data_IF_050076588373
#
_entry.id   IF_050076588373
#
_cell.length_a   1.000
_cell.length_b   1.000
_cell.length_c   1.000
_cell.angle_alpha   90.00
_cell.angle_beta   90.00
_cell.angle_gamma   90.00
#
_symmetry.space_group_name_H-M   'P 1'
#
loop_
_entity.id
_entity.type
_entity.pdbx_description
1 polymer ?
#
# COMPACT_ATOMS: atom_id res chain seq x y z
N UNK A 1 -26.90 -55.63 49.20
CA UNK A 1 -25.71 -54.15 48.47
C UNK A 1 -26.31 -53.51 47.24
N UNK A 2 -26.58 -52.38 47.17
CA UNK A 2 -27.18 -51.70 47.58
C UNK A 2 -27.65 -50.65 46.60
N UNK A 3 -28.87 -50.29 46.18
CA UNK A 3 -29.12 -49.35 44.99
C UNK A 3 -28.88 -48.00 44.93
N UNK A 4 -28.55 -47.08 43.84
CA UNK A 4 -28.85 -45.37 43.69
C UNK A 4 -28.84 -45.26 42.35
N UNK A 5 -29.88 -45.08 42.01
CA UNK A 5 -30.07 -43.95 40.63
C UNK A 5 -29.61 -42.29 41.12
N UNK A 6 -29.14 -41.78 40.22
CA UNK A 6 -29.41 -40.30 40.32
C UNK A 6 -29.12 -39.89 38.57
N UNK A 7 -30.18 -39.18 38.65
CA UNK A 7 -30.85 -38.28 37.80
C UNK A 7 -29.99 -36.68 38.03
N UNK A 8 -30.08 -36.10 37.44
CA UNK A 8 -29.83 -34.16 37.09
C UNK A 8 -28.04 -34.16 37.75
N UNK A 9 -27.58 -32.89 36.94
CA UNK A 9 -28.27 -31.71 37.09
C UNK A 9 -27.11 -30.75 35.94
N UNK A 10 -28.17 -30.32 34.77
CA UNK A 10 -27.39 -29.06 34.37
C UNK A 10 -26.56 -28.02 34.96
N UNK A 11 -25.30 -27.84 34.54
CA UNK A 11 -24.44 -26.82 34.61
C UNK A 11 -23.02 -26.89 34.91
N UNK A 12 -22.58 -26.17 33.66
CA UNK A 12 -21.57 -25.67 32.79
C UNK A 12 -21.55 -25.15 31.81
N UNK A 13 -21.48 -23.46 31.71
CA UNK A 13 -21.29 -22.73 30.83
C UNK A 13 -20.28 -23.19 29.73
N UNK A 14 -20.48 -23.53 28.69
CA UNK A 14 -19.42 -23.89 27.55
C UNK A 14 -18.42 -22.71 27.27
N UNK A 15 -17.00 -22.52 28.17
CA UNK A 15 -16.32 -21.93 27.57
C UNK A 15 -15.97 -21.77 26.17
N UNK A 16 -16.86 -21.82 25.52
CA UNK A 16 -16.19 -21.09 23.72
C UNK A 16 -14.91 -20.25 23.91
N UNK A 17 -13.99 -20.89 23.50
CA UNK A 17 -12.53 -20.50 23.46
C UNK A 17 -12.67 -19.01 22.60
N UNK A 18 -12.62 -17.94 23.08
CA UNK A 18 -13.33 -16.85 22.51
C UNK A 18 -11.74 -16.02 22.29
N UNK A 19 -10.68 -17.19 21.31
CA UNK A 19 -9.59 -17.03 20.52
C UNK A 19 -9.30 -16.81 19.15
N UNK A 20 -11.10 -16.49 19.45
CA UNK A 20 -11.17 -15.74 17.52
C UNK A 20 -11.83 -14.32 17.51
N UNK A 21 -11.33 -13.35 18.67
CA UNK A 21 -11.78 -12.14 18.69
C UNK A 21 -10.75 -11.33 18.92
N UNK A 22 -9.42 -11.85 18.72
CA UNK A 22 -7.93 -10.82 18.42
C UNK A 22 -8.00 -10.06 17.07
N UNK A 23 -8.87 -10.14 16.12
CA UNK A 23 -8.73 -9.71 15.27
C UNK A 23 -8.81 -8.24 15.03
N UNK A 24 -7.61 -7.44 15.00
CA UNK A 24 -6.89 -6.27 14.52
C UNK A 24 -7.87 -5.05 14.49
N UNK A 25 -7.91 -4.64 15.77
CA UNK A 25 -9.15 -3.91 15.70
C UNK A 25 -9.59 -3.02 17.10
N UNK A 26 -8.66 -3.41 17.99
CA UNK A 26 -7.85 -2.62 18.70
C UNK A 26 -7.36 -1.25 18.15
N UNK A 27 -8.14 -0.14 18.39
CA UNK A 27 -7.81 0.68 17.59
C UNK A 27 -6.25 1.55 18.48
N UNK A 28 -5.34 1.45 17.64
CA UNK A 28 -3.74 2.00 18.06
C UNK A 28 -4.12 3.47 18.67
N UNK A 29 -4.39 4.06 19.86
CA UNK A 29 -4.20 5.40 20.15
C UNK A 29 -3.46 6.38 19.29
N UNK A 30 -4.35 7.30 18.61
CA UNK A 30 -3.78 8.70 18.23
C UNK A 30 -2.49 8.86 18.22
N UNK A 31 -1.74 8.49 17.31
CA UNK A 31 -0.20 8.77 17.02
C UNK A 31 -0.08 10.43 17.00
N UNK A 32 0.63 11.05 18.14
CA UNK A 32 0.71 12.11 18.33
C UNK A 32 1.84 12.38 17.25
N UNK A 33 1.49 13.09 16.34
CA UNK A 33 2.55 13.88 15.50
C UNK A 33 3.47 14.94 15.40
N UNK A 34 3.60 15.63 16.98
CA UNK A 34 4.13 16.38 17.19
C UNK A 34 5.20 15.79 17.76
N UNK A 35 6.59 16.30 17.21
CA UNK A 35 8.02 16.28 18.88
C UNK A 35 8.92 17.40 18.14
N UNK A 36 8.75 18.37 19.10
CA UNK A 36 9.31 20.02 19.37
C UNK A 36 10.82 19.45 19.09
N UNK A 37 11.81 18.19 19.96
CA UNK A 37 13.45 18.00 19.17
C UNK A 37 12.94 17.91 17.72
N UNK A 38 12.03 16.91 17.32
CA UNK A 38 12.62 17.08 15.98
C UNK A 38 12.46 18.13 14.69
N UNK A 39 11.24 19.06 15.42
CA UNK A 39 10.79 20.12 14.34
C UNK A 39 12.15 21.37 14.80
N UNK A 40 12.47 21.48 16.10
CA UNK A 40 14.20 22.34 16.36
C UNK A 40 14.80 21.92 15.24
N UNK A 41 15.33 20.17 15.47
CA UNK A 41 16.51 19.58 14.43
C UNK A 41 16.39 19.88 13.08
N UNK A 42 15.51 19.74 12.54
CA UNK A 42 14.94 20.41 11.30
C UNK A 42 14.81 21.54 10.77
N UNK A 43 14.40 22.91 11.79
CA UNK A 43 14.63 24.28 11.29
C UNK A 43 16.20 24.52 11.81
N UNK A 44 16.84 24.10 12.95
CA UNK A 44 18.29 24.31 12.31
C UNK A 44 19.43 23.90 11.55
N UNK A 45 18.83 22.67 10.87
CA UNK A 45 19.50 22.41 9.35
C UNK A 45 19.47 23.51 8.09
N UNK A 46 18.82 24.54 8.10
CA UNK A 46 18.57 25.50 7.43
C UNK A 46 18.51 25.24 5.66
N UNK A 47 17.75 23.59 5.88
CA UNK A 47 16.80 22.82 4.66
C UNK A 47 16.34 23.51 3.94
N UNK A 48 15.71 24.05 4.67
CA UNK A 48 13.92 24.65 4.17
C UNK A 48 14.25 25.84 4.13
N UNK A 49 13.36 26.49 3.52
CA UNK A 49 13.44 27.93 2.74
C UNK A 49 12.70 28.97 4.47
N UNK A 50 12.97 29.91 4.63
CA UNK A 50 11.93 30.61 5.81
C UNK A 50 10.50 31.15 5.44
N UNK A 51 9.85 30.64 5.77
CA UNK A 51 7.95 30.61 5.99
C UNK A 51 7.95 29.56 4.97
N UNK A 52 8.20 28.60 4.54
CA UNK A 52 8.11 27.34 3.92
C UNK A 52 8.06 26.04 4.97
N UNK A 53 8.42 26.37 6.29
CA UNK A 53 8.51 25.77 7.52
C UNK A 53 7.17 24.50 7.96
N UNK A 54 6.40 25.73 8.36
CA UNK A 54 5.07 25.08 8.30
C UNK A 54 4.54 24.07 7.32
N UNK A 55 4.69 24.65 6.07
CA UNK A 55 3.84 23.57 5.55
C UNK A 55 4.92 22.65 5.08
N UNK A 56 6.02 22.21 5.15
CA UNK A 56 6.82 21.19 5.28
C UNK A 56 6.12 20.08 6.32
N UNK A 57 6.28 20.63 7.64
CA UNK A 57 6.00 19.94 8.71
C UNK A 57 4.52 19.43 8.37
N UNK A 58 3.40 20.16 8.05
CA UNK A 58 2.21 19.69 7.55
C UNK A 58 2.21 18.74 6.51
N UNK A 59 2.86 18.39 5.49
CA UNK A 59 3.02 17.44 4.56
C UNK A 59 3.72 16.20 5.30
N UNK A 60 4.66 16.42 6.29
CA UNK A 60 5.26 15.33 6.72
C UNK A 60 4.38 14.78 8.04
N UNK A 61 3.16 15.50 8.61
CA UNK A 61 2.10 15.01 8.93
C UNK A 61 1.23 13.83 8.32
N UNK A 62 1.09 14.58 6.89
CA UNK A 62 0.18 14.19 6.71
C UNK A 62 0.47 12.33 5.35
N UNK A 63 -0.58 11.55 5.98
CA UNK A 63 -0.23 9.99 5.29
C UNK A 63 -0.09 10.28 4.23
N UNK A 64 1.12 9.03 3.49
CA UNK A 64 1.82 9.11 2.10
C UNK A 64 0.37 7.88 1.31
N UNK A 65 0.28 8.74 0.31
CA UNK A 65 -0.55 8.05 -0.78
C UNK A 65 -0.43 6.46 -0.84
N UNK A 66 -0.90 5.37 -1.31
CA UNK A 66 -0.93 4.29 -1.60
C UNK A 66 -0.25 4.09 -2.84
N UNK A 67 0.77 3.72 -3.54
CA UNK A 67 1.59 3.62 -4.27
C UNK A 67 1.43 2.24 -5.29
N UNK A 68 1.29 2.05 -6.38
CA UNK A 68 1.14 0.68 -6.87
C UNK A 68 2.14 0.60 -7.84
N UNK A 69 3.11 -0.69 -8.57
CA UNK A 69 3.83 -0.63 -9.41
C UNK A 69 3.68 -1.65 -10.35
N UNK A 70 3.53 -1.53 -11.74
CA UNK A 70 3.44 -2.97 -13.01
C UNK A 70 4.81 -3.04 -12.44
N UNK A 71 4.98 -4.41 -12.47
CA UNK A 71 6.10 -5.12 -12.64
C UNK A 71 6.58 -5.96 -13.66
N UNK A 72 5.52 -6.61 -14.50
CA UNK A 72 5.08 -7.72 -15.16
C UNK A 72 6.05 -7.51 -17.02
N UNK A 73 5.85 -8.55 -17.51
CA UNK A 73 6.96 -8.82 -18.97
C UNK A 73 6.15 -7.72 -19.76
N UNK A 74 6.74 -7.19 -20.54
CA UNK A 74 6.27 -5.48 -21.29
C UNK A 74 4.88 -6.01 -22.13
N UNK A 75 4.46 -7.08 -22.80
CA UNK A 75 2.97 -7.10 -23.72
C UNK A 75 2.16 -7.08 -22.43
N UNK A 76 2.65 -8.25 -21.34
CA UNK A 76 1.44 -8.50 -20.30
C UNK A 76 1.17 -7.14 -19.46
N UNK A 77 2.68 -6.17 -18.97
CA UNK A 77 1.59 -5.05 -18.29
C UNK A 77 1.18 -3.95 -19.36
N UNK A 78 1.57 -4.13 -20.71
CA UNK A 78 0.53 -3.08 -21.58
C UNK A 78 -1.36 -3.47 -21.34
N UNK A 79 -1.14 -4.95 -21.24
CA UNK A 79 -2.54 -5.69 -21.60
C UNK A 79 -3.22 -4.96 -19.85
N UNK A 80 -2.49 -5.53 -18.81
CA UNK A 80 -3.00 -5.08 -17.69
C UNK A 80 -3.06 -3.50 -17.49
N UNK A 81 -2.25 -2.73 -17.46
CA UNK A 81 -2.63 -1.55 -17.77
C UNK A 81 -3.59 -0.69 -18.31
N UNK A 82 -3.76 -1.41 -19.92
CA UNK A 82 -5.26 -1.11 -20.63
C UNK A 82 -6.51 -1.89 -19.84
N UNK A 83 -6.52 -2.75 -19.06
CA UNK A 83 -7.53 -3.14 -18.44
C UNK A 83 -7.87 -2.46 -17.10
N UNK A 84 -7.09 -1.79 -16.55
CA UNK A 84 -6.61 -0.63 -15.33
C UNK A 84 -7.24 0.60 -15.78
N UNK A 85 -7.24 1.23 -16.83
CA UNK A 85 -7.79 2.53 -17.39
C UNK A 85 -9.14 2.15 -18.07
N UNK A 86 -9.59 1.25 -18.78
CA UNK A 86 -10.73 0.88 -19.44
C UNK A 86 -11.61 0.35 -18.70
N UNK A 87 -11.62 -0.31 -17.82
CA UNK A 87 -12.62 -1.41 -16.91
C UNK A 87 -12.53 -0.32 -15.77
N UNK A 88 -11.53 -0.12 -14.73
CA UNK A 88 -11.53 0.13 -13.23
C UNK A 88 -11.63 1.51 -13.21
N UNK A 89 -10.60 2.54 -13.94
CA UNK A 89 -10.16 3.77 -13.69
C UNK A 89 -11.52 5.02 -14.60
N UNK A 90 -11.96 4.19 -15.04
CA UNK A 90 -13.80 5.22 -15.81
C UNK A 90 -14.59 4.68 -14.81
N UNK A 91 -14.52 3.39 -14.28
CA UNK A 91 -15.49 3.03 -12.95
C UNK A 91 -15.71 3.58 -12.09
N UNK A 92 -14.01 4.30 -11.39
CA UNK A 92 -14.00 4.71 -10.28
C UNK A 92 -14.19 6.25 -10.03
N UNK A 93 -13.86 6.98 -11.03
CA UNK A 93 -13.94 8.04 -11.34
C UNK A 93 -15.39 8.68 -11.28
N UNK A 94 -16.48 8.34 -11.95
CA UNK A 94 -17.28 8.33 -12.14
C UNK A 94 -18.36 8.09 -10.71
N UNK A 95 -17.60 7.27 -9.32
CA UNK A 95 -18.09 6.74 -7.99
C UNK A 95 -18.12 7.96 -7.12
N UNK A 96 -19.25 8.19 -6.66
CA UNK A 96 -19.34 9.09 -5.30
C UNK A 96 -19.75 8.10 -4.16
N UNK A 97 -19.03 8.13 -3.03
CA UNK A 97 -19.19 7.50 -2.26
C UNK A 97 -19.55 7.93 -0.76
N UNK A 98 -20.56 7.69 0.30
CA UNK A 98 -20.88 9.01 1.47
C UNK A 98 -20.60 10.70 0.73
N UNK A 99 -21.24 11.00 0.04
CA UNK A 99 -20.91 12.51 -0.43
C UNK A 99 -19.50 12.94 -0.51
N UNK A 100 -18.76 12.44 -1.15
CA UNK A 100 -17.50 12.40 -2.02
C UNK A 100 -16.95 11.66 -2.75
N UNK A 101 -16.28 12.38 -3.74
CA UNK A 101 -15.95 11.98 -5.24
C UNK A 101 -14.52 11.34 -5.10
N UNK A 102 -14.62 10.34 -5.30
CA UNK A 102 -13.59 9.37 -5.16
C UNK A 102 -12.28 9.33 -6.14
N UNK A 103 -10.92 10.19 -5.85
CA UNK A 103 -10.24 10.56 -6.78
C UNK A 103 -9.40 9.36 -7.33
N UNK A 104 -9.83 8.66 -9.09
CA UNK A 104 -9.51 7.64 -9.43
C UNK A 104 -7.85 7.94 -9.70
N UNK A 105 -6.80 6.63 -9.55
CA UNK A 105 -5.83 6.37 -9.64
C UNK A 105 -4.70 7.09 -10.30
N UNK A 106 -4.38 8.11 -10.13
CA UNK A 106 -3.30 9.11 -11.18
C UNK A 106 -1.62 8.30 -11.11
N UNK A 107 -1.19 8.38 -12.40
CA UNK A 107 -0.39 8.55 -12.68
C UNK A 107 1.05 9.27 -12.34
N UNK A 108 2.04 8.68 -11.91
CA UNK A 108 3.09 8.91 -11.33
C UNK A 108 4.23 9.68 -12.72
N UNK A 109 3.77 10.89 -12.75
CA UNK A 109 4.56 11.73 -14.64
C UNK A 109 5.90 11.66 -14.66
N UNK A 110 6.75 11.25 -13.21
CA UNK A 110 8.00 10.88 -13.46
C UNK A 110 8.60 9.91 -13.91
N UNK A 111 7.59 8.57 -13.53
CA UNK A 111 7.86 6.80 -14.21
C UNK A 111 7.35 6.72 -15.38
N UNK A 112 8.42 5.84 -15.91
CA UNK A 112 8.38 5.10 -17.54
C UNK A 112 6.86 4.85 -17.61
N UNK A 113 6.38 5.09 -18.83
CA UNK A 113 5.63 3.74 -19.40
C UNK A 113 4.31 4.19 -18.98
N UNK A 114 4.13 4.94 -17.62
CA UNK A 114 2.64 5.13 -16.57
C UNK A 114 2.53 3.85 -15.78
N UNK A 115 3.74 3.34 -15.70
CA UNK A 115 4.08 1.94 -14.98
C UNK A 115 3.67 1.66 -13.62
N UNK A 116 3.95 3.22 -12.78
CA UNK A 116 3.30 3.40 -11.42
C UNK A 116 2.48 4.53 -11.38
N UNK A 117 1.44 4.33 -10.43
CA UNK A 117 -0.03 5.08 -10.09
C UNK A 117 0.19 5.30 -8.83
N UNK A 118 -0.37 6.01 -8.19
CA UNK A 118 -0.66 6.40 -6.86
C UNK A 118 -2.53 6.76 -6.89
N UNK A 119 -2.68 6.51 -5.47
CA UNK A 119 -3.94 6.58 -5.25
C UNK A 119 -4.43 7.23 -2.97
N UNK A 120 -4.88 7.71 -3.34
CA UNK A 120 -5.29 8.14 -1.69
C UNK A 120 -6.45 7.10 -1.35
N UNK A 121 -6.99 6.30 -2.10
CA UNK A 121 -8.10 5.54 -1.65
C UNK A 121 -7.73 4.85 -0.31
N UNK A 122 -8.84 5.08 1.00
CA UNK A 122 -8.72 4.67 1.88
C UNK A 122 -9.12 2.68 2.52
N UNK A 123 -8.54 1.99 2.66
CA UNK A 123 -8.87 0.68 2.71
C UNK A 123 -10.35 0.51 3.19
N UNK A 124 -10.85 2.01 4.11
CA UNK A 124 -12.50 1.49 4.70
C UNK A 124 -13.30 2.15 3.32
N UNK A 125 -12.83 3.11 2.22
CA UNK A 125 -14.03 3.09 1.21
C UNK A 125 -13.47 1.81 0.20
N UNK A 126 -12.32 1.59 0.14
CA UNK A 126 -12.78 0.35 -1.30
C UNK A 126 -13.71 -0.86 -0.18
N UNK A 127 -13.76 -0.99 1.04
CA UNK A 127 -14.71 -2.28 1.29
C UNK A 127 -16.18 -1.83 1.54
N UNK A 128 -16.61 -0.57 0.60
CA UNK A 128 -18.06 0.13 1.15
C UNK A 128 -18.61 -0.26 -0.58
N UNK A 129 -17.54 -0.05 -1.58
CA UNK A 129 -18.26 -0.46 -3.08
C UNK A 129 -18.27 -1.78 -3.58
N UNK A 130 -18.99 -2.56 -4.23
CA UNK A 130 -18.56 -3.96 -4.80
C UNK A 130 -17.52 -3.37 -6.00
N UNK A 131 -17.43 -2.18 -6.48
CA UNK A 131 -16.56 -2.43 -8.06
C UNK A 131 -15.43 -1.71 -6.64
N UNK A 132 -15.10 -0.75 -6.34
CA UNK A 132 -13.91 -0.96 -5.12
C UNK A 132 -13.36 -2.54 -4.90
N UNK A 133 -14.72 -3.37 -4.26
CA UNK A 133 -13.66 -4.68 -3.73
C UNK A 133 -13.46 -5.52 -4.78
N UNK A 134 -14.22 -5.55 -6.06
CA UNK A 134 -13.71 -6.28 -7.74
C UNK A 134 -12.16 -5.29 -8.06
N UNK A 135 -11.98 -4.16 -7.79
CA UNK A 135 -10.68 -3.74 -8.19
C UNK A 135 -9.64 -4.13 -7.20
N UNK A 136 -9.61 -3.96 -6.01
CA UNK A 136 -9.42 -4.51 -4.93
C UNK A 136 -8.54 -6.36 -4.98
N UNK A 137 -9.61 -6.84 -5.56
CA UNK A 137 -9.15 -8.35 -5.70
C UNK A 137 -8.38 -8.67 -6.96
N UNK A 138 -8.82 -7.84 -7.92
CA UNK A 138 -7.95 -7.54 -9.27
C UNK A 138 -6.46 -7.37 -8.59
N UNK A 139 -6.44 -6.39 -8.07
CA UNK A 139 -5.03 -5.52 -7.28
C UNK A 139 -4.24 -7.21 -6.47
N UNK A 140 -4.67 -7.55 -6.12
CA UNK A 140 -4.28 -8.90 -4.97
C UNK A 140 -4.05 -10.03 -5.67
N UNK A 141 -4.61 -10.17 -6.57
CA UNK A 141 -4.52 -11.32 -8.11
C UNK A 141 -3.52 -11.25 -8.56
N UNK A 142 -2.90 -9.85 -9.03
CA UNK A 142 -2.00 -9.59 -9.72
C UNK A 142 -0.86 -8.81 -9.48
N UNK A 143 -1.27 -8.87 -7.55
CA UNK A 143 0.21 -9.03 -6.66
C UNK A 143 0.79 -10.40 -6.51
N UNK A 144 0.09 -11.42 -6.32
CA UNK A 144 -0.02 -12.71 -6.13
C UNK A 144 0.92 -13.23 -7.30
N UNK A 145 0.49 -12.97 -8.25
CA UNK A 145 0.98 -13.28 -9.58
C UNK A 145 2.59 -12.44 -10.08
N UNK A 146 2.99 -11.78 -9.02
CA UNK A 146 4.24 -11.14 -9.16
C UNK A 146 3.68 -9.82 -10.40
N UNK A 147 2.79 -9.39 -10.86
CA UNK A 147 2.40 -8.91 -11.86
C UNK A 147 2.45 -7.11 -12.00
N UNK A 148 2.11 -6.63 -10.49
CA UNK A 148 2.12 -5.70 -9.44
C UNK A 148 2.73 -6.12 -8.29
N UNK A 149 3.11 -4.64 -7.86
CA UNK A 149 3.97 -4.14 -6.45
C UNK A 149 3.46 -3.43 -5.62
N UNK A 150 3.27 -3.32 -4.58
CA UNK A 150 3.14 -1.80 -3.71
C UNK A 150 4.35 -1.21 -3.12
N UNK A 151 4.44 0.00 -4.12
CA UNK A 151 5.76 0.50 -3.24
C UNK A 151 5.76 1.57 -3.22
N UNK A 152 6.59 2.12 -2.30
CA UNK A 152 6.40 3.64 -2.45
C UNK A 152 7.06 4.50 -3.48
N UNK A 153 6.74 5.37 -3.97
CA UNK A 153 7.31 6.18 -4.52
C UNK A 153 8.65 6.77 -4.75
N UNK A 154 8.98 7.50 -3.49
CA UNK A 154 10.01 7.72 -3.65
C UNK A 154 11.27 6.60 -3.36
N UNK A 155 10.93 5.49 -3.10
CA UNK A 155 12.21 4.01 -3.01
C UNK A 155 12.01 3.79 -4.67
N UNK A 156 11.05 4.12 -5.89
CA UNK A 156 11.55 3.58 -6.87
C UNK A 156 12.45 4.78 -7.48
N UNK A 157 12.98 5.93 -7.34
CA UNK A 157 13.64 7.08 -7.74
C UNK A 157 15.38 6.04 -8.07
N UNK A 158 16.20 6.15 -6.58
CA UNK A 158 17.05 5.41 -7.06
C UNK A 158 17.55 4.53 -8.02
N UNK A 159 16.55 3.59 -8.55
CA UNK A 159 16.80 2.45 -9.38
C UNK A 159 17.00 3.10 -10.44
N UNK A 160 16.19 4.28 -11.33
CA UNK A 160 15.60 4.94 -12.59
C UNK A 160 16.98 5.85 -12.79
N UNK A 161 17.77 6.61 -11.63
CA UNK A 161 18.95 7.12 -11.34
C UNK A 161 19.95 6.55 -11.98
N UNK A 162 20.16 5.20 -11.35
CA UNK A 162 21.18 4.33 -11.10
C UNK A 162 21.52 3.71 -12.56
N UNK A 163 20.26 3.68 -13.73
CA UNK A 163 20.95 3.14 -15.26
C UNK A 163 21.62 1.90 -15.14
N UNK A 164 20.63 1.03 -14.68
CA UNK A 164 21.39 -0.26 -14.44
C UNK A 164 21.27 -1.11 -15.58
N UNK A 165 22.56 -1.82 -16.50
CA UNK A 165 22.47 -2.34 -17.20
C UNK A 165 22.60 -3.83 -16.58
N UNK A 166 22.22 -4.48 -17.25
CA UNK A 166 22.61 -6.23 -17.56
C UNK A 166 23.59 -6.52 -17.41
N UNK A 167 24.66 -6.26 -17.91
CA UNK A 167 26.07 -6.39 -17.67
C UNK A 167 27.05 -5.90 -16.42
N UNK A 168 25.81 -5.13 -15.55
CA UNK A 168 26.67 -5.18 -14.08
C UNK A 168 26.53 -6.05 -13.01
N UNK A 169 27.66 -5.74 -12.49
CA UNK A 169 27.12 -6.49 -10.69
C UNK A 169 26.87 -5.99 -9.97
N UNK A 170 25.59 -6.16 -9.37
CA UNK A 170 25.50 -5.26 -8.07
C UNK A 170 25.75 -6.02 -6.52
N UNK A 171 25.73 -5.35 -5.90
CA UNK A 171 25.91 -5.55 -4.35
C UNK A 171 24.73 -4.75 -3.37
N UNK A 172 23.56 -5.56 -2.63
CA UNK A 172 22.78 -4.61 -1.54
C UNK A 172 23.44 -4.77 -0.65
N UNK A 173 23.94 -3.44 0.13
CA UNK A 173 24.44 -3.28 1.35
C UNK A 173 23.37 -3.44 2.44
N UNK A 174 21.99 -3.11 1.85
CA UNK A 174 21.11 -3.78 3.00
C UNK A 174 20.00 -4.54 2.29
N UNK A 175 20.07 -5.55 2.54
CA UNK A 175 19.17 -6.75 2.20
C UNK A 175 17.83 -6.64 2.53
N UNK A 176 17.18 -6.14 3.62
CA UNK A 176 16.16 -6.01 4.01
C UNK A 176 15.30 -4.89 3.51
N UNK A 177 15.43 -3.95 2.09
CA UNK A 177 14.44 -3.41 1.51
C UNK A 177 14.36 -4.23 0.40
N UNK A 178 13.18 -4.90 0.33
CA UNK A 178 13.13 -6.21 -0.67
C UNK A 178 13.11 -5.53 -2.03
N UNK A 179 12.12 -4.40 -1.43
CA UNK A 179 11.79 -3.13 -2.66
C UNK A 179 12.97 -2.51 -3.86
N UNK A 180 13.77 -2.16 -3.17
CA UNK A 180 14.78 -1.34 -3.81
C UNK A 180 15.81 -2.88 -4.83
N UNK A 181 15.85 -4.26 -4.57
CA UNK A 181 16.15 -5.26 -5.20
C UNK A 181 15.48 -5.28 -6.07
N UNK A 182 13.82 -5.47 -5.80
CA UNK A 182 12.86 -6.33 -7.22
C UNK A 182 12.57 -5.08 -8.02
N UNK A 183 12.83 -3.55 -7.52
CA UNK A 183 13.17 -2.21 -8.79
C UNK A 183 14.09 -2.52 -9.72
N UNK A 184 15.30 -2.77 -8.69
CA UNK A 184 16.37 -3.56 -10.00
C UNK A 184 16.81 -4.08 -10.48
N UNK A 185 15.71 -4.89 -10.16
CA UNK A 185 15.47 -6.51 -11.05
C UNK A 185 14.85 -6.03 -12.22
N UNK A 186 13.80 -5.45 -12.27
CA UNK A 186 12.91 -4.76 -12.83
C UNK A 186 13.97 -3.78 -14.18
N UNK A 187 14.74 -3.49 -13.69
CA UNK A 187 15.22 -2.09 -14.77
C UNK A 187 16.29 -2.85 -15.64
N UNK A 188 16.81 -4.29 -15.15
CA UNK A 188 17.60 -5.71 -16.04
C UNK A 188 16.70 -6.36 -17.26
N UNK A 189 15.97 -6.46 -16.51
CA UNK A 189 14.81 -7.34 -17.63
C UNK A 189 15.03 -6.84 -18.89
N UNK A 190 15.26 -7.77 -20.11
CA UNK A 190 15.39 -7.12 -21.44
C UNK A 190 14.88 -6.76 -22.00
N UNK A 191 14.23 -6.18 -23.22
CA UNK A 191 13.59 -5.55 -24.15
C UNK A 191 13.32 -6.21 -24.79
N UNK A 192 12.45 -8.01 -24.13
CA UNK A 192 12.04 -9.17 -25.71
C UNK A 192 10.70 -8.80 -25.60
#
# INVERSE_FOLDING_TARGET
MGKRSRQRQKNQPGGRDDRDNAGWGAGYADIVKENKLFEHYYKEQGLVPDGEFEQFMEALREPLPATIRITGYKSHAKEILHCLKDKYFKDIQDLEIDGQMIEAPQPLSWYPDEQAWHTNMSRKIIRKSPLLEKFHQFLVSETESGNISRQEAVSMIPPLLMKIEPHHKRVSLLPMTWITNAATCWCIRPSV
#
